data_IF_000784865457
#
_entry.id   IF_000784865457
#
_cell.length_a   1.000
_cell.length_b   1.000
_cell.length_c   1.000
_cell.angle_alpha   90.00
_cell.angle_beta   90.00
_cell.angle_gamma   90.00
#
_symmetry.space_group_name_H-M   'P 1'
#
loop_
_entity.id
_entity.type
_entity.pdbx_description
1 polymer ?
#
# COMPACT_ATOMS: atom_id res chain seq x y z
N UNK A 1 -21.27 -7.77 6.51
CA UNK A 1 -22.30 -7.63 6.11
C UNK A 1 -22.65 -8.45 7.58
N UNK A 2 -23.00 -9.95 6.78
CA UNK A 2 -23.33 -10.77 7.82
C UNK A 2 -23.16 -10.99 9.99
N UNK A 3 -22.13 -10.04 9.84
CA UNK A 3 -21.64 -9.62 11.27
C UNK A 3 -22.89 -8.74 11.76
N UNK A 4 -22.53 -7.69 10.89
CA UNK A 4 -23.67 -6.76 11.14
C UNK A 4 -25.00 -6.96 11.77
N UNK A 5 -26.03 -7.60 10.45
CA UNK A 5 -27.14 -8.49 10.45
C UNK A 5 -27.01 -9.25 12.10
N UNK A 6 -26.59 -9.98 12.55
CA UNK A 6 -26.40 -10.78 13.63
C UNK A 6 -26.14 -9.83 14.87
N UNK A 7 -25.71 -8.59 14.95
CA UNK A 7 -25.54 -7.72 15.90
C UNK A 7 -26.86 -6.91 15.90
N UNK A 8 -27.41 -6.24 15.03
CA UNK A 8 -28.82 -5.86 15.21
C UNK A 8 -29.96 -7.07 15.28
N UNK A 9 -29.81 -8.54 14.83
CA UNK A 9 -30.65 -9.23 15.21
C UNK A 9 -30.85 -9.41 16.34
N UNK A 10 -29.73 -9.41 17.34
CA UNK A 10 -29.28 -9.66 19.00
C UNK A 10 -29.79 -8.19 19.50
N UNK A 11 -30.67 -7.19 18.94
CA UNK A 11 -30.89 -5.84 19.92
C UNK A 11 -29.52 -4.96 20.70
N UNK A 12 -28.42 -5.74 19.91
CA UNK A 12 -27.31 -5.30 21.05
C UNK A 12 -26.94 -3.75 19.75
N UNK A 13 -27.46 -3.16 18.77
CA UNK A 13 -27.41 -1.99 17.91
C UNK A 13 -28.72 -1.08 18.02
N UNK A 14 -29.13 0.02 18.25
CA UNK A 14 -30.07 0.47 18.03
C UNK A 14 -29.88 1.70 16.69
N UNK A 15 -28.78 1.90 16.28
CA UNK A 15 -28.12 2.49 15.30
C UNK A 15 -27.12 2.37 14.57
N UNK A 16 -26.92 2.12 13.64
CA UNK A 16 -25.06 2.12 12.63
C UNK A 16 -25.01 3.14 11.75
N UNK A 17 -23.87 3.65 11.89
CA UNK A 17 -23.49 4.60 10.52
C UNK A 17 -22.97 3.60 9.63
N UNK A 18 -23.45 4.25 8.30
CA UNK A 18 -23.15 3.44 7.21
C UNK A 18 -20.97 4.43 6.58
N UNK A 19 -21.15 3.86 6.12
CA UNK A 19 -19.57 4.22 5.28
C UNK A 19 -19.24 5.15 5.04
N UNK A 20 -20.42 6.29 4.00
CA UNK A 20 -20.45 7.23 3.94
C UNK A 20 -21.50 8.49 5.01
N UNK A 21 -21.02 8.23 5.87
CA UNK A 21 -20.95 8.60 7.64
C UNK A 21 -22.66 8.53 7.58
N UNK A 22 -23.53 8.54 6.67
CA UNK A 22 -25.26 8.38 7.09
C UNK A 22 -25.41 7.54 8.09
N UNK A 23 -25.61 8.09 9.00
CA UNK A 23 -26.66 7.60 10.25
C UNK A 23 -28.17 6.76 10.18
N UNK A 24 -28.58 5.55 10.28
CA UNK A 24 -29.51 5.09 9.68
C UNK A 24 -29.88 3.99 11.20
N UNK A 25 -31.31 4.41 11.47
CA UNK A 25 -32.01 3.56 12.75
C UNK A 25 -32.02 1.79 12.40
N UNK A 26 -31.31 1.02 12.83
CA UNK A 26 -31.78 0.06 12.59
C UNK A 26 -32.80 -0.21 13.36
N UNK A 27 -33.87 -1.13 12.52
CA UNK A 27 -35.01 -1.63 12.10
C UNK A 27 -35.50 -1.90 13.31
N UNK A 28 -36.53 -1.89 14.28
CA UNK A 28 -36.79 -2.70 14.98
C UNK A 28 -37.75 -3.70 14.75
N UNK A 29 -37.40 -4.64 14.41
CA UNK A 29 -38.10 -5.87 14.16
C UNK A 29 -37.61 -6.76 15.29
N UNK A 30 -38.66 -7.35 15.88
CA UNK A 30 -38.62 -9.04 16.19
C UNK A 30 -38.28 -10.74 15.30
N UNK A 31 -37.01 -10.71 15.29
CA UNK A 31 -36.77 -11.94 14.31
C UNK A 31 -36.53 -11.63 13.18
N UNK A 32 -37.05 -11.25 12.05
CA UNK A 32 -36.16 -11.65 10.70
C UNK A 32 -36.91 -9.99 10.10
N UNK A 33 -35.25 -9.79 9.18
CA UNK A 33 -35.94 -8.69 8.20
C UNK A 33 -36.46 -8.98 7.26
N UNK A 34 -37.43 -8.94 6.81
CA UNK A 34 -38.35 -9.17 5.39
C UNK A 34 -37.43 -9.21 4.26
N UNK A 35 -37.47 -10.16 3.38
CA UNK A 35 -36.43 -10.71 2.35
C UNK A 35 -36.23 -9.74 1.28
N UNK A 36 -37.53 -8.55 1.30
CA UNK A 36 -37.65 -7.44 0.27
C UNK A 36 -36.52 -6.40 1.06
N UNK A 37 -36.60 -6.36 2.35
CA UNK A 37 -35.71 -5.33 3.10
C UNK A 37 -34.55 -5.24 2.73
N UNK A 38 -34.00 -6.71 3.00
CA UNK A 38 -32.96 -7.46 2.83
C UNK A 38 -32.09 -7.12 1.47
N UNK A 39 -32.87 -7.13 0.56
CA UNK A 39 -32.55 -7.15 -1.12
C UNK A 39 -32.28 -5.42 -1.12
N UNK A 40 -33.20 -4.35 -1.18
CA UNK A 40 -33.44 -3.14 -1.11
C UNK A 40 -32.16 -2.98 -0.43
N UNK A 41 -31.72 -3.24 0.95
CA UNK A 41 -29.90 -2.84 1.29
C UNK A 41 -29.09 -3.25 0.78
N UNK A 42 -29.47 -4.33 -0.18
CA UNK A 42 -27.89 -5.12 -0.83
C UNK A 42 -28.07 -4.15 -2.19
N UNK A 43 -29.04 -3.86 -2.71
CA UNK A 43 -29.16 -3.00 -3.42
C UNK A 43 -28.67 -1.12 -3.40
N UNK A 44 -29.15 -0.45 -2.49
CA UNK A 44 -28.66 0.53 -2.05
C UNK A 44 -26.87 0.42 -1.66
N UNK A 45 -26.44 -0.61 -0.77
CA UNK A 45 -25.22 -0.75 -0.66
C UNK A 45 -24.02 -0.79 -2.12
N UNK A 46 -24.88 -1.26 -3.03
CA UNK A 46 -24.20 -1.89 -4.35
C UNK A 46 -24.38 -0.32 -5.04
N UNK A 47 -25.45 0.11 -5.01
CA UNK A 47 -25.35 1.46 -5.93
C UNK A 47 -24.35 3.09 -4.71
N UNK A 48 -24.25 2.70 -4.13
CA UNK A 48 -23.68 3.46 -3.34
C UNK A 48 -22.07 3.10 -3.73
N UNK A 49 -21.93 1.72 -3.68
CA UNK A 49 -20.45 1.16 -3.75
C UNK A 49 -19.95 1.90 -5.46
N UNK A 50 -21.42 1.80 -5.84
CA UNK A 50 -20.90 2.55 -7.31
C UNK A 50 -20.69 4.22 -7.53
N UNK A 51 -21.74 5.23 -6.59
CA UNK A 51 -21.46 6.15 -6.23
C UNK A 51 -19.80 6.33 -5.62
N UNK A 52 -19.42 5.73 -4.98
CA UNK A 52 -18.29 5.50 -4.89
C UNK A 52 -17.63 5.59 -5.76
N UNK A 53 -17.55 6.90 -6.52
CA UNK A 53 -16.27 7.02 -7.80
C UNK A 53 -15.32 6.00 -7.68
N UNK A 54 -15.14 4.83 -8.71
CA UNK A 54 -13.90 4.15 -8.10
C UNK A 54 -12.88 4.82 -8.32
N UNK A 55 -12.27 4.72 -7.60
CA UNK A 55 -10.77 5.29 -7.59
C UNK A 55 -10.01 5.44 -8.85
N UNK A 56 -10.81 6.36 -9.69
CA UNK A 56 -10.74 6.79 -10.93
C UNK A 56 -8.97 6.94 -10.69
N UNK A 57 -8.44 6.08 -11.48
CA UNK A 57 -7.25 6.26 -11.42
C UNK A 57 -7.29 7.54 -12.36
N UNK A 58 -7.02 8.53 -11.87
CA UNK A 58 -6.98 9.70 -12.58
C UNK A 58 -5.53 9.89 -13.51
N UNK A 59 -6.07 8.96 -14.73
CA UNK A 59 -5.29 9.47 -15.40
C UNK A 59 -4.25 10.95 -15.47
N UNK A 60 -2.71 10.47 -14.99
CA UNK A 60 -1.96 11.59 -15.08
C UNK A 60 -1.81 12.05 -13.77
N UNK A 61 -2.08 11.18 -12.72
CA UNK A 61 -1.85 11.96 -11.44
C UNK A 61 -1.34 11.06 -11.00
N UNK A 62 -1.45 10.19 -11.02
CA UNK A 62 -0.71 8.65 -10.32
C UNK A 62 0.32 8.29 -10.98
N UNK A 63 1.48 8.07 -11.22
CA UNK A 63 2.71 7.27 -11.40
C UNK A 63 2.25 5.84 -10.09
N UNK A 64 2.03 4.31 -10.35
CA UNK A 64 2.10 3.71 -9.66
C UNK A 64 3.03 2.17 -10.57
N UNK A 65 4.05 1.69 -9.83
CA UNK A 65 4.62 0.08 -10.30
C UNK A 65 4.45 -0.78 -9.61
N UNK A 66 4.80 -1.51 -9.76
CA UNK A 66 4.93 -2.79 -8.88
C UNK A 66 6.88 -3.07 -8.52
N UNK A 67 6.80 -3.53 -7.75
CA UNK A 67 8.48 -4.13 -7.33
C UNK A 67 9.21 -4.55 -8.31
N UNK A 68 8.03 -5.71 -8.66
CA UNK A 68 8.89 -6.74 -10.07
C UNK A 68 9.04 -6.13 -11.33
N UNK A 69 8.80 -4.67 -11.57
CA UNK A 69 8.69 -3.82 -12.95
C UNK A 69 10.05 -2.62 -12.59
N UNK A 70 11.12 -3.47 -12.55
CA UNK A 70 12.44 -2.58 -12.36
C UNK A 70 12.82 -2.36 -13.74
N UNK A 71 13.55 -1.36 -14.17
CA UNK A 71 14.35 -1.33 -15.79
C UNK A 71 15.72 -1.84 -15.26
N UNK A 72 16.76 -1.48 -13.79
CA UNK A 72 17.45 -2.03 -13.46
C UNK A 72 17.78 -2.71 -11.98
N UNK A 73 18.42 -3.54 -11.77
CA UNK A 73 18.13 -4.54 -10.57
C UNK A 73 19.91 -4.43 -10.44
N UNK A 74 20.76 -4.41 -8.92
CA UNK A 74 21.70 -4.53 -8.68
C UNK A 74 22.07 -5.18 -7.40
N UNK A 75 22.95 -6.44 -7.89
CA UNK A 75 23.00 -7.08 -6.59
C UNK A 75 23.72 -6.62 -5.47
N UNK A 76 23.59 -6.92 -4.11
CA UNK A 76 24.50 -6.64 -2.96
C UNK A 76 26.21 -6.96 -3.62
N UNK A 77 26.87 -6.58 -2.41
CA UNK A 77 28.12 -6.30 -2.67
C UNK A 77 28.50 -8.19 -2.91
N UNK A 78 28.02 -8.61 -1.70
CA UNK A 78 28.47 -10.12 -1.15
C UNK A 78 28.00 -10.70 -2.55
N UNK A 79 26.65 -10.75 -3.07
CA UNK A 79 26.30 -11.53 -3.72
C UNK A 79 27.66 -11.06 -5.65
N UNK A 80 27.99 -10.03 -5.63
CA UNK A 80 28.46 -9.54 -6.65
C UNK A 80 29.81 -10.07 -6.44
N UNK A 81 30.49 -10.55 -5.36
CA UNK A 81 31.23 -10.70 -4.99
C UNK A 81 31.40 -12.28 -4.93
N UNK A 82 30.06 -12.88 -5.57
CA UNK A 82 30.03 -14.17 -5.37
C UNK A 82 30.39 -14.68 -4.24
N UNK A 83 30.04 -14.33 -3.20
CA UNK A 83 30.36 -15.22 -1.52
C UNK A 83 29.30 -16.07 -1.42
N UNK A 84 29.87 -17.40 -1.26
CA UNK A 84 29.14 -18.52 -1.23
C UNK A 84 28.28 -18.00 0.29
N UNK A 85 26.64 -18.71 -0.52
CA UNK A 85 25.51 -18.50 0.76
C UNK A 85 24.84 -16.70 0.42
N UNK A 86 25.58 -15.80 -0.16
CA UNK A 86 24.78 -14.38 -0.45
C UNK A 86 23.63 -14.41 -1.05
N UNK A 87 22.78 -13.88 0.07
CA UNK A 87 21.32 -13.82 -0.94
C UNK A 87 21.25 -12.97 -2.25
N UNK A 88 20.62 -13.18 -3.35
CA UNK A 88 20.24 -12.21 -3.80
C UNK A 88 18.48 -11.74 -3.84
N UNK A 89 18.59 -10.20 -5.04
CA UNK A 89 17.15 -10.39 -4.95
C UNK A 89 16.20 -11.49 -6.22
N UNK A 90 15.39 -11.62 -5.36
CA UNK A 90 14.25 -12.77 -5.75
C UNK A 90 12.56 -12.36 -5.30
N UNK A 91 12.05 -12.46 -6.77
CA UNK A 91 10.40 -12.13 -6.52
C UNK A 91 10.00 -13.48 -6.06
N UNK A 92 9.27 -12.83 -5.25
CA UNK A 92 8.36 -13.80 -4.32
C UNK A 92 6.97 -13.82 -4.64
N UNK A 93 6.87 -14.69 -5.37
CA UNK A 93 5.09 -14.96 -5.94
C UNK A 93 4.44 -15.67 -5.24
N UNK A 94 2.93 -15.03 -4.55
CA UNK A 94 1.83 -14.98 -4.23
C UNK A 94 1.97 -14.22 -2.64
N UNK A 95 2.78 -12.95 -2.37
CA UNK A 95 3.88 -12.26 -1.64
C UNK A 95 3.14 -10.79 -1.78
N UNK A 96 2.48 -10.31 -1.03
CA UNK A 96 1.82 -8.60 -1.47
C UNK A 96 0.77 -8.67 -1.92
N UNK A 97 0.37 -7.09 -2.25
CA UNK A 97 -1.03 -6.69 -3.03
C UNK A 97 -1.04 -6.96 -4.61
N UNK A 98 0.78 -6.69 -5.45
CA UNK A 98 0.72 -7.01 -6.10
C UNK A 98 0.91 -8.48 -6.48
N UNK A 99 1.00 -9.27 -5.97
CA UNK A 99 0.87 -10.54 -5.66
C UNK A 99 2.49 -11.20 -6.05
N UNK A 100 3.27 -10.33 -5.71
CA UNK A 100 5.28 -10.15 -6.54
C UNK A 100 5.72 -9.62 -5.98
N UNK A 101 5.80 -9.49 -4.61
CA UNK A 101 6.82 -8.96 -3.99
C UNK A 101 8.17 -9.45 -4.20
N UNK A 102 9.01 -8.53 -3.95
CA UNK A 102 10.67 -8.84 -4.30
C UNK A 102 11.52 -8.64 -3.06
N UNK A 103 12.37 -9.67 -2.85
CA UNK A 103 12.69 -9.51 -1.51
C UNK A 103 14.22 -8.70 -2.13
N UNK A 104 14.87 -7.90 -1.36
CA UNK A 104 16.07 -7.44 -1.66
C UNK A 104 16.58 -7.10 -0.50
N UNK A 105 18.06 -8.05 -0.60
CA UNK A 105 19.13 -8.05 0.31
C UNK A 105 19.96 -6.69 0.33
N UNK A 106 20.26 -6.51 1.78
CA UNK A 106 21.02 -5.23 2.06
C UNK A 106 22.18 -4.71 1.26
N UNK A 107 22.18 -3.86 0.68
CA UNK A 107 22.86 -3.19 0.00
C UNK A 107 22.62 -3.48 -1.55
N UNK A 108 21.39 -4.03 -2.26
CA UNK A 108 20.58 -4.72 -3.16
C UNK A 108 19.99 -3.38 -3.92
N UNK A 109 20.20 -2.86 -4.80
CA UNK A 109 18.74 -1.88 -5.37
C UNK A 109 18.24 -2.49 -6.37
N UNK A 110 16.74 -2.05 -6.72
CA UNK A 110 16.15 -1.46 -7.68
C UNK A 110 15.82 -0.22 -8.44
N UNK A 111 15.83 0.18 -9.40
CA UNK A 111 15.85 1.13 -10.22
C UNK A 111 14.65 1.20 -11.71
N UNK A 112 13.62 2.18 -11.55
CA UNK A 112 12.71 2.13 -12.17
C UNK A 112 12.51 3.32 -12.96
N UNK A 113 12.33 3.49 -14.38
CA UNK A 113 12.51 4.67 -15.39
C UNK A 113 11.02 4.78 -15.45
N UNK A 114 10.66 6.46 -15.42
CA UNK A 114 9.26 6.71 -15.31
C UNK A 114 8.98 8.01 -15.63
N UNK A 115 7.80 8.57 -16.44
CA UNK A 115 7.82 9.61 -17.26
C UNK A 115 6.49 10.41 -16.57
N UNK A 116 6.12 11.88 -15.78
CA UNK A 116 5.98 13.06 -15.63
C UNK A 116 5.64 13.72 -16.48
N UNK A 117 3.92 14.04 -16.64
CA UNK A 117 3.38 14.36 -17.68
C UNK A 117 3.39 15.61 -17.26
N UNK A 118 3.71 16.16 -16.11
CA UNK A 118 3.76 17.85 -15.40
C UNK A 118 4.61 17.98 -14.35
N UNK A 119 4.63 18.73 -14.27
CA UNK A 119 5.75 19.57 -13.19
C UNK A 119 4.99 19.60 -11.45
N UNK A 120 5.61 19.74 -10.86
CA UNK A 120 4.49 19.87 -9.39
C UNK A 120 5.07 18.96 -8.32
N UNK A 121 4.61 19.46 -7.00
CA UNK A 121 4.67 18.58 -5.88
C UNK A 121 4.22 17.25 -5.87
N UNK A 122 4.54 16.26 -5.57
CA UNK A 122 4.18 15.06 -5.49
C UNK A 122 4.69 14.21 -4.37
N UNK A 123 3.73 13.48 -3.44
CA UNK A 123 4.15 12.43 -2.78
C UNK A 123 4.47 11.22 -2.86
N UNK A 124 5.46 10.51 -2.88
CA UNK A 124 6.30 9.22 -3.06
C UNK A 124 6.25 8.25 -2.32
N UNK A 125 5.57 7.30 -2.22
CA UNK A 125 5.28 6.23 -1.44
C UNK A 125 5.65 5.43 -1.68
N UNK A 126 6.44 4.48 -1.16
CA UNK A 126 7.06 2.82 -0.88
C UNK A 126 5.64 2.23 0.24
N UNK A 127 5.42 1.01 -0.66
CA UNK A 127 4.88 0.13 0.11
C UNK A 127 5.53 -1.29 0.28
N UNK A 128 6.09 -2.09 1.29
CA UNK A 128 6.52 -2.82 2.04
C UNK A 128 5.77 -4.19 2.52
N UNK A 129 6.67 -5.13 2.31
CA UNK A 129 5.79 -6.60 3.26
C UNK A 129 6.48 -6.33 4.57
N UNK A 130 5.00 -6.24 5.90
CA UNK A 130 5.55 -5.90 6.89
C UNK A 130 6.59 -6.82 8.02
N UNK A 131 7.27 -6.04 8.91
CA UNK A 131 7.89 -7.30 9.24
C UNK A 131 8.04 -6.89 11.04
N UNK A 132 7.01 -8.16 11.45
CA UNK A 132 6.70 -8.45 12.93
C UNK A 132 7.46 -8.73 13.91
N UNK A 133 8.93 -9.29 13.33
CA UNK A 133 9.53 -10.11 13.68
C UNK A 133 10.58 -9.20 14.80
N UNK A 134 10.59 -9.33 16.77
CA UNK A 134 11.26 -8.89 17.05
C UNK A 134 12.78 -8.66 17.19
N UNK A 135 13.47 -9.52 17.00
CA UNK A 135 14.13 -9.60 16.43
C UNK A 135 15.34 -8.93 15.18
N UNK A 136 14.50 -8.56 14.72
CA UNK A 136 14.60 -7.14 13.79
C UNK A 136 14.63 -5.77 14.13
N UNK A 137 15.64 -5.23 14.59
CA UNK A 137 16.42 -4.04 14.94
C UNK A 137 15.73 -2.91 13.85
N UNK A 138 16.03 -2.86 12.41
CA UNK A 138 15.86 -2.12 11.69
C UNK A 138 15.47 -2.43 10.50
N UNK A 139 14.82 -1.87 9.37
CA UNK A 139 14.25 -2.39 8.23
C UNK A 139 14.14 -0.74 7.23
N UNK A 140 15.20 -0.86 6.85
CA UNK A 140 15.39 0.82 6.07
C UNK A 140 15.97 0.31 4.82
N UNK A 141 15.31 1.56 4.28
CA UNK A 141 16.02 1.66 3.06
C UNK A 141 16.30 3.18 2.35
N UNK A 142 17.13 3.23 1.33
CA UNK A 142 17.08 4.61 0.60
C UNK A 142 16.74 4.51 -0.41
N UNK A 143 15.90 5.64 -0.75
CA UNK A 143 14.98 6.57 -2.05
C UNK A 143 15.47 7.18 -2.40
N UNK A 144 16.33 7.38 -3.49
CA UNK A 144 16.56 8.27 -4.39
C UNK A 144 16.09 8.72 -5.69
N UNK A 145 15.76 9.69 -5.83
CA UNK A 145 15.20 10.24 -7.53
C UNK A 145 15.86 11.15 -8.28
N UNK A 146 16.46 10.76 -9.42
CA UNK A 146 17.68 11.37 -10.64
C UNK A 146 18.71 11.70 -9.83
N UNK A 147 19.50 10.65 -9.26
CA UNK A 147 20.49 10.51 -8.13
C UNK A 147 20.81 12.06 -7.77
N UNK A 148 19.20 12.32 -6.87
CA UNK A 148 19.29 13.24 -5.61
C UNK A 148 19.78 12.61 -4.57
N UNK A 149 19.71 13.39 -3.18
CA UNK A 149 20.02 13.20 -1.80
C UNK A 149 18.86 12.01 -1.84
N UNK A 150 19.49 11.11 -1.11
CA UNK A 150 18.65 9.88 -1.27
C UNK A 150 18.00 10.14 0.57
N UNK A 151 16.52 9.56 0.21
CA UNK A 151 15.45 9.89 1.45
C UNK A 151 15.79 8.70 2.08
N UNK A 152 15.74 8.47 3.47
CA UNK A 152 15.79 7.00 4.43
C UNK A 152 14.70 6.99 4.74
N UNK A 153 13.80 5.74 4.44
CA UNK A 153 12.67 5.39 5.21
C UNK A 153 12.94 4.30 6.04
N UNK A 154 12.61 4.24 7.17
CA UNK A 154 12.64 3.38 8.50
C UNK A 154 11.09 2.87 8.29
N UNK A 155 10.99 1.48 7.65
CA UNK A 155 10.16 0.49 7.74
C UNK A 155 9.65 -0.51 8.36
N UNK A 156 10.36 -0.44 9.51
CA UNK A 156 10.21 -1.42 10.57
C UNK A 156 9.09 -0.49 11.93
N UNK A 157 8.75 -0.89 12.15
CA UNK A 157 6.86 0.25 13.18
C UNK A 157 7.48 -0.90 14.54
N UNK A 158 7.16 0.34 15.28
CA UNK A 158 7.69 0.15 17.29
C UNK A 158 6.24 -1.32 17.33
N UNK A 159 6.73 -1.99 17.84
CA UNK A 159 5.53 -2.90 18.33
C UNK A 159 4.73 -2.62 19.34
N UNK A 160 2.93 -2.88 18.35
CA UNK A 160 1.93 -2.28 19.39
C UNK A 160 1.87 -0.76 19.20
N UNK A 161 2.53 -0.07 18.16
CA UNK A 161 1.35 1.52 17.48
C UNK A 161 0.68 1.07 16.93
N UNK A 162 0.23 2.34 16.74
CA UNK A 162 -0.93 2.05 15.90
C UNK A 162 -0.70 2.18 14.73
N UNK A 163 0.58 2.45 13.84
CA UNK A 163 1.11 2.16 12.62
C UNK A 163 0.93 0.99 12.46
N UNK A 164 1.86 0.20 13.63
CA UNK A 164 2.39 -1.55 13.65
C UNK A 164 0.60 -2.07 13.55
N UNK A 165 -0.02 -1.82 14.60
CA UNK A 165 -1.75 -1.95 13.88
C UNK A 165 -2.18 -1.81 12.18
N UNK A 166 -2.41 -1.08 11.99
CA UNK A 166 -2.49 -0.60 10.55
C UNK A 166 -1.95 -1.28 9.95
N UNK A 167 -0.23 -1.65 9.68
CA UNK A 167 0.18 -2.68 8.97
C UNK A 167 -0.77 -3.89 9.20
N UNK A 168 -0.69 -4.17 10.18
CA UNK A 168 -0.77 -5.74 10.27
C UNK A 168 -2.24 -5.72 9.74
N UNK A 169 -3.27 -4.82 9.63
CA UNK A 169 -4.81 -4.97 9.21
C UNK A 169 -4.44 -4.94 7.73
N UNK A 170 -3.46 -3.61 7.30
CA UNK A 170 -3.24 -3.41 5.80
C UNK A 170 -2.87 -4.91 5.14
N UNK A 171 -1.89 -5.44 5.59
CA UNK A 171 -1.06 -6.25 5.22
C UNK A 171 0.27 -5.37 4.25
N UNK A 172 0.31 -4.13 4.47
CA UNK A 172 1.79 -3.31 3.90
C UNK A 172 2.18 -2.41 5.02
N UNK A 173 3.56 -2.09 5.16
CA UNK A 173 4.21 -0.93 5.51
C UNK A 173 3.83 0.06 4.61
N UNK A 174 3.54 1.23 4.64
CA UNK A 174 3.87 2.26 3.83
C UNK A 174 4.38 4.07 4.23
N UNK A 175 5.49 4.35 3.52
CA UNK A 175 6.21 5.10 3.82
C UNK A 175 6.16 6.18 2.67
N UNK A 176 6.10 7.22 3.56
CA UNK A 176 5.81 8.33 2.33
C UNK A 176 6.85 9.98 2.57
N UNK A 177 7.24 10.40 1.58
CA UNK A 177 8.31 11.81 1.33
C UNK A 177 7.54 12.57 0.64
N UNK A 178 7.56 13.99 0.14
CA UNK A 178 7.12 14.91 -0.30
C UNK A 178 8.52 14.97 -1.57
N UNK A 179 8.57 14.62 -2.84
CA UNK A 179 9.31 15.52 -3.94
C UNK A 179 8.39 16.28 -5.00
N UNK A 180 9.46 17.36 -5.06
CA UNK A 180 8.70 18.15 -6.09
C UNK A 180 9.91 17.99 -7.63
N UNK A 181 9.14 17.21 -8.53
CA UNK A 181 9.47 17.20 -9.91
C UNK A 181 9.03 17.68 -11.21
N UNK A 182 9.89 18.34 -11.86
CA UNK A 182 9.56 18.33 -13.12
C UNK A 182 9.01 17.46 -14.20
N UNK A 183 8.05 18.32 -15.04
CA UNK A 183 7.53 17.16 -16.30
C UNK A 183 8.85 16.80 -17.31
N UNK A 184 8.60 15.46 -17.60
CA UNK A 184 9.73 14.44 -18.01
C UNK A 184 10.18 13.12 -17.78
N UNK A 185 10.98 13.03 -18.35
CA UNK A 185 11.69 10.86 -17.84
C UNK A 185 12.56 10.90 -16.39
N UNK A 186 11.81 10.81 -15.63
CA UNK A 186 12.78 10.25 -14.40
C UNK A 186 13.58 9.26 -13.93
N UNK A 187 13.98 8.89 -12.84
CA UNK A 187 14.75 7.30 -12.40
C UNK A 187 14.27 7.42 -11.15
N UNK A 188 13.79 6.83 -10.18
CA UNK A 188 13.48 6.35 -8.78
C UNK A 188 14.58 5.02 -8.54
N UNK A 189 15.58 5.18 -7.74
CA UNK A 189 16.48 4.07 -7.29
C UNK A 189 15.77 3.76 -6.07
N UNK A 190 15.77 2.43 -5.36
CA UNK A 190 15.53 1.98 -4.01
C UNK A 190 16.59 1.18 -3.57
N UNK A 191 17.07 1.47 -2.94
CA UNK A 191 18.92 0.35 -2.07
C UNK A 191 18.17 0.04 -0.64
N UNK A 192 18.59 -0.92 -0.48
CA UNK A 192 17.99 -2.26 0.84
C UNK A 192 19.41 -1.74 1.68
N UNK A 193 19.04 -0.95 3.06
CA UNK A 193 20.13 -0.39 4.14
C UNK A 193 20.23 -1.63 5.10
N UNK A 194 19.75 -2.49 4.96
CA UNK A 194 19.35 -3.44 6.13
C UNK A 194 18.47 -4.73 5.67
N UNK A 195 18.50 -6.03 6.20
CA UNK A 195 18.29 -7.41 5.62
C UNK A 195 16.51 -7.15 5.61
N UNK A 196 16.00 -8.48 5.38
CA UNK A 196 14.40 -8.78 5.50
C UNK A 196 13.80 -7.41 4.56
N UNK A 197 14.20 -6.57 3.72
CA UNK A 197 13.44 -6.01 2.59
C UNK A 197 12.76 -6.45 1.99
N UNK A 198 11.52 -6.34 1.73
CA UNK A 198 10.54 -7.08 0.49
C UNK A 198 9.87 -5.98 0.29
N UNK A 199 9.74 -5.63 -0.92
CA UNK A 199 9.27 -4.26 -1.39
C UNK A 199 7.79 -5.00 -2.32
N UNK A 200 7.08 -4.64 -1.92
CA UNK A 200 5.70 -4.62 -3.04
C UNK A 200 5.64 -4.30 -4.14
N UNK A 201 4.97 -2.43 -3.76
CA UNK A 201 4.99 -1.35 -4.86
C UNK A 201 5.44 -0.44 -4.28
N UNK A 202 5.20 0.75 -5.48
CA UNK A 202 5.94 2.28 -4.93
C UNK A 202 4.75 3.18 -5.72
N UNK A 203 4.60 4.30 -5.51
CA UNK A 203 3.29 5.39 -6.00
C UNK A 203 3.91 6.59 -5.54
N UNK A 204 4.12 7.32 -6.89
CA UNK A 204 3.98 8.80 -6.93
C UNK A 204 2.85 9.35 -7.12
N UNK A 205 2.16 10.50 -6.19
CA UNK A 205 0.87 11.21 -6.18
C UNK A 205 1.08 12.69 -6.48
N UNK A 206 0.84 13.38 -7.45
CA UNK A 206 0.53 15.11 -7.21
C UNK A 206 -0.26 15.40 -6.66
N UNK A 207 -1.74 14.44 -6.38
CA UNK A 207 -2.54 14.49 -5.14
C UNK A 207 -1.98 14.25 -3.72
N UNK A 208 -0.98 15.28 -3.70
CA UNK A 208 -0.55 15.29 -1.93
C UNK A 208 -0.91 14.67 -1.05
N UNK A 209 -2.38 15.13 -0.51
CA UNK A 209 -3.24 14.99 0.35
C UNK A 209 -4.35 13.87 0.71
N UNK A 210 -4.36 12.93 -1.28
CA UNK A 210 -5.27 11.35 -1.10
C UNK A 210 -4.55 10.52 0.19
N UNK A 211 -6.00 10.02 0.75
CA UNK A 211 -5.75 8.84 1.52
C UNK A 211 -5.70 7.66 0.05
N UNK A 212 -5.20 6.47 0.69
CA UNK A 212 -5.47 5.33 -0.02
C UNK A 212 -6.10 4.72 0.76
N UNK A 213 -7.18 3.90 0.80
CA UNK A 213 -7.81 2.76 1.21
C UNK A 213 -7.15 1.65 1.32
N UNK A 214 -6.85 1.40 -0.43
CA UNK A 214 -6.37 0.65 -1.00
C UNK A 214 -5.00 0.90 -2.00
N UNK A 215 -3.87 0.61 -1.78
CA UNK A 215 -2.79 0.82 -2.06
C UNK A 215 -3.18 0.81 -4.19
N UNK A 216 -2.69 2.12 -4.71
CA UNK A 216 -2.96 1.92 -6.23
C UNK A 216 -2.50 0.38 -6.94
N UNK A 217 -2.68 0.19 -7.95
CA UNK A 217 -2.54 -0.85 -8.52
C UNK A 217 -1.97 -0.16 -9.79
N UNK A 218 -0.58 -0.89 -9.62
CA UNK A 218 0.10 -0.65 -11.32
C UNK A 218 -0.46 -1.13 -12.57
N UNK A 219 -1.06 -0.34 -13.78
CA UNK A 219 -1.43 -0.86 -14.91
C UNK A 219 -0.66 -1.10 -15.64
#
# INVERSE_FOLDING_TARGET
LNAYYSRIRNGKWKNFILTNGTEMQAPQIPGTLPAADIKQLKLDAFDRSNDLKPLSVVTGDIIAKNAYEWSKATESPLAQAAVKGAEKITVRPLLGHSSKAVKLPKGASLSYDFYCDKSGDARFTIAVIPCFLNAVKNMRVSVSIDRGEPVICQLKEVYNSKDWQFDLWRGQTLKSFYVTLPGGSHNVTIKALDDNVMIDQWVLDYDVDREYYVFPVAK
#
